data_IF_806729874836
#
_entry.id   IF_806729874836
#
_cell.length_a   1.000
_cell.length_b   1.000
_cell.length_c   1.000
_cell.angle_alpha   90.00
_cell.angle_beta   90.00
_cell.angle_gamma   90.00
#
_symmetry.space_group_name_H-M   'P 1'
#
loop_
_entity.id
_entity.type
_entity.pdbx_description
1 polymer ?
#
# COMPACT_ATOMS: atom_id res chain seq x y z
N UNK A 1 -7.88 12.37 8.75
CA UNK A 1 -9.22 11.35 9.84
C UNK A 1 -9.44 12.92 10.88
N UNK A 2 -11.10 13.22 10.74
CA UNK A 2 -11.43 14.27 11.04
C UNK A 2 -11.67 13.71 12.97
N UNK A 3 -11.09 14.21 13.65
CA UNK A 3 -11.46 14.51 15.16
C UNK A 3 -12.61 15.55 15.71
N UNK A 4 -13.60 15.07 16.27
CA UNK A 4 -14.57 15.84 16.50
C UNK A 4 -14.32 15.98 18.41
N UNK A 5 -13.80 17.44 18.41
CA UNK A 5 -13.47 17.63 20.39
C UNK A 5 -14.81 18.21 20.64
N UNK A 6 -15.39 17.73 21.87
CA UNK A 6 -16.71 18.16 22.43
C UNK A 6 -15.86 19.23 24.04
N UNK A 7 -15.66 20.52 24.18
CA UNK A 7 -15.38 20.61 25.37
C UNK A 7 -16.41 21.37 25.88
N UNK A 8 -16.52 21.32 27.52
CA UNK A 8 -17.67 21.16 28.19
C UNK A 8 -17.18 22.64 29.24
N UNK A 9 -17.84 23.72 29.07
CA UNK A 9 -18.12 25.00 30.02
C UNK A 9 -19.54 24.41 30.71
N UNK A 10 -19.45 25.02 32.23
CA UNK A 10 -20.22 24.20 33.09
C UNK A 10 -22.12 24.57 32.57
N UNK A 11 -22.69 25.26 31.76
CA UNK A 11 -23.81 25.37 31.66
C UNK A 11 -24.63 25.34 30.22
N UNK A 12 -23.69 24.52 29.49
CA UNK A 12 -24.05 24.43 28.02
C UNK A 12 -23.01 23.67 27.33
N UNK A 13 -24.05 22.36 26.98
CA UNK A 13 -23.18 21.26 26.17
C UNK A 13 -24.49 21.79 24.37
N UNK A 14 -23.76 22.03 23.24
CA UNK A 14 -24.10 21.63 21.78
C UNK A 14 -23.15 21.17 21.38
N UNK A 15 -23.40 20.05 20.82
CA UNK A 15 -22.80 19.18 19.60
C UNK A 15 -24.29 18.62 18.95
N UNK A 16 -24.35 19.23 17.67
CA UNK A 16 -25.31 19.24 16.50
C UNK A 16 -24.83 17.55 15.45
N UNK A 17 -25.24 16.51 15.89
CA UNK A 17 -24.71 15.41 14.58
C UNK A 17 -25.25 15.29 13.92
N UNK A 18 -25.60 15.45 12.60
CA UNK A 18 -26.92 14.93 11.68
C UNK A 18 -26.48 13.00 11.72
N UNK A 19 -27.40 12.40 12.28
CA UNK A 19 -27.24 10.88 12.35
C UNK A 19 -27.41 10.40 10.77
N UNK A 20 -26.54 9.80 10.33
CA UNK A 20 -26.26 8.81 9.70
C UNK A 20 -27.21 7.45 10.16
N UNK A 21 -27.70 6.85 9.39
CA UNK A 21 -28.27 5.01 10.03
C UNK A 21 -27.22 4.12 9.88
N UNK A 22 -25.54 4.26 9.29
CA UNK A 22 -24.68 3.03 9.69
C UNK A 22 -23.09 4.07 10.56
N UNK A 23 -23.79 4.73 11.30
CA UNK A 23 -22.80 5.19 12.36
C UNK A 23 -22.96 4.52 13.40
N UNK A 24 -21.94 4.21 14.15
CA UNK A 24 -21.53 3.43 15.40
C UNK A 24 -20.57 4.61 16.16
N UNK A 25 -21.04 5.22 17.22
CA UNK A 25 -20.43 6.18 18.49
C UNK A 25 -20.03 5.06 19.49
N UNK A 26 -18.65 4.65 19.43
CA UNK A 26 -18.38 3.77 20.63
C UNK A 26 -17.65 4.83 21.68
N UNK A 27 -18.34 5.09 22.87
CA UNK A 27 -18.51 5.69 23.87
C UNK A 27 -16.93 5.43 25.19
N UNK A 28 -15.56 6.13 25.22
CA UNK A 28 -15.06 5.30 25.92
C UNK A 28 -15.56 4.93 27.82
N UNK A 29 -15.88 6.47 27.77
CA UNK A 29 -16.07 6.51 29.72
C UNK A 29 -17.42 6.88 29.93
N UNK A 30 -18.09 6.60 31.00
CA UNK A 30 -19.02 7.51 31.78
C UNK A 30 -19.07 8.79 32.27
N UNK A 31 -19.25 9.49 31.64
CA UNK A 31 -19.10 10.98 31.99
C UNK A 31 -19.15 11.57 33.63
N UNK A 32 -20.23 11.03 34.43
CA UNK A 32 -20.09 11.03 35.92
C UNK A 32 -18.68 10.96 36.74
N UNK A 33 -17.97 9.74 36.24
CA UNK A 33 -16.41 9.37 37.12
C UNK A 33 -15.56 10.71 37.07
N UNK A 34 -15.98 11.36 35.45
CA UNK A 34 -14.67 11.73 34.97
C UNK A 34 -14.47 13.55 35.26
N UNK A 35 -16.07 13.95 35.58
CA UNK A 35 -16.64 15.38 36.18
C UNK A 35 -16.29 15.29 37.40
N UNK A 36 -16.02 14.47 38.47
CA UNK A 36 -15.81 14.18 40.26
C UNK A 36 -14.45 14.33 40.08
N UNK A 37 -13.37 14.46 39.06
CA UNK A 37 -12.25 14.25 39.48
C UNK A 37 -11.67 15.82 38.54
N UNK A 38 -11.91 16.41 38.01
CA UNK A 38 -12.35 17.84 37.32
C UNK A 38 -12.03 19.13 38.14
N UNK A 39 -10.70 19.57 38.12
CA UNK A 39 -10.39 21.14 39.61
C UNK A 39 -10.47 21.80 38.61
N UNK A 40 -11.49 23.09 39.15
CA UNK A 40 -11.89 24.46 38.39
C UNK A 40 -11.12 24.87 37.44
N UNK A 41 -11.13 24.94 36.40
CA UNK A 41 -10.32 25.90 35.92
C UNK A 41 -9.86 24.74 34.99
N UNK A 42 -9.73 23.32 34.93
CA UNK A 42 -9.11 22.56 34.02
C UNK A 42 -9.83 21.94 32.65
N UNK A 43 -9.75 21.96 31.43
CA UNK A 43 -9.91 21.20 30.63
C UNK A 43 -9.40 19.71 30.55
N UNK A 44 -10.65 19.20 30.50
CA UNK A 44 -10.23 18.07 30.67
C UNK A 44 -10.61 17.43 29.18
N UNK A 45 -10.79 16.35 28.07
CA UNK A 45 -11.42 15.75 27.64
C UNK A 45 -11.87 14.40 28.30
N UNK A 46 -13.51 14.38 27.97
CA UNK A 46 -14.51 13.66 28.41
C UNK A 46 -14.90 12.58 27.79
N UNK A 47 -15.23 12.73 26.28
CA UNK A 47 -14.96 11.98 25.14
C UNK A 47 -14.21 11.56 24.26
N UNK A 48 -13.91 10.70 23.42
CA UNK A 48 -12.69 10.02 22.44
C UNK A 48 -14.08 9.74 21.64
N UNK A 49 -14.99 10.28 21.00
CA UNK A 49 -15.83 9.91 20.18
C UNK A 49 -15.01 9.33 18.37
N UNK A 50 -14.68 8.54 18.57
CA UNK A 50 -13.63 7.46 17.06
C UNK A 50 -15.69 7.16 16.47
N UNK A 51 -15.36 8.00 15.50
CA UNK A 51 -16.24 7.60 14.32
C UNK A 51 -15.44 6.32 13.43
N UNK A 52 -16.35 5.35 13.63
CA UNK A 52 -16.08 3.86 12.45
C UNK A 52 -16.90 3.67 11.58
N UNK A 53 -16.85 4.00 10.26
CA UNK A 53 -17.94 3.41 9.56
C UNK A 53 -17.70 1.68 9.61
N UNK A 54 -18.81 1.24 10.27
CA UNK A 54 -18.61 -0.36 10.32
C UNK A 54 -19.77 0.27 8.83
N UNK A 55 -18.58 -0.45 7.54
CA UNK A 55 -19.39 -0.41 6.25
C UNK A 55 -20.12 -2.25 6.19
N UNK A 56 -21.08 -2.12 6.44
CA UNK A 56 -21.98 -3.23 6.29
C UNK A 56 -21.78 -4.06 4.80
N UNK A 57 -20.64 -5.12 4.10
CA UNK A 57 -21.09 -5.16 2.77
C UNK A 57 -22.16 -5.47 2.46
N UNK A 58 -23.35 -4.66 2.22
CA UNK A 58 -25.17 -5.17 1.72
C UNK A 58 -24.55 -4.91 0.00
N UNK A 59 -23.99 -6.00 -0.72
CA UNK A 59 -23.96 -5.63 -2.10
C UNK A 59 -25.40 -5.76 -3.11
N UNK A 60 -25.82 -4.08 -3.18
CA UNK A 60 -27.08 -3.89 -3.52
C UNK A 60 -27.76 -4.75 -4.97
N UNK A 61 -29.05 -5.14 -4.79
CA UNK A 61 -29.31 -6.62 -5.98
C UNK A 61 -29.14 -5.31 -7.14
N UNK A 62 -29.41 -4.59 -7.37
CA UNK A 62 -28.71 -4.18 -8.92
C UNK A 62 -27.52 -4.14 -9.21
N UNK A 63 -26.40 -4.09 -8.61
CA UNK A 63 -25.27 -4.49 -9.71
C UNK A 63 -25.12 -5.93 -9.24
N UNK A 64 -25.89 -6.61 -8.59
CA UNK A 64 -25.05 -8.31 -8.66
C UNK A 64 -25.19 -8.69 -10.17
N UNK A 65 -26.13 -8.74 -10.91
CA UNK A 65 -25.66 -8.81 -12.52
C UNK A 65 -24.88 -8.34 -13.23
N UNK A 66 -23.89 -7.18 -12.82
CA UNK A 66 -22.89 -6.45 -13.34
C UNK A 66 -21.85 -7.41 -12.72
N UNK A 67 -21.50 -7.88 -11.36
CA UNK A 67 -20.12 -8.55 -11.01
C UNK A 67 -20.57 -10.09 -11.22
N UNK A 68 -21.62 -10.44 -11.29
CA UNK A 68 -21.81 -11.87 -12.23
C UNK A 68 -20.95 -12.19 -13.82
N UNK A 69 -21.34 -11.11 -14.35
CA UNK A 69 -20.56 -10.62 -15.72
C UNK A 69 -19.36 -10.57 -15.62
N UNK A 70 -19.10 -9.82 -14.59
CA UNK A 70 -17.46 -9.19 -14.74
C UNK A 70 -16.43 -10.58 -13.52
N UNK A 71 -17.30 -11.47 -13.33
CA UNK A 71 -16.91 -12.39 -11.92
C UNK A 71 -15.48 -12.37 -12.57
N UNK A 72 -14.74 -12.32 -13.63
CA UNK A 72 -13.19 -12.68 -13.70
C UNK A 72 -12.11 -11.75 -13.62
N UNK A 73 -12.92 -10.54 -13.60
CA UNK A 73 -12.01 -9.14 -13.27
C UNK A 73 -11.67 -8.83 -11.56
N UNK A 74 -12.97 -9.58 -11.00
CA UNK A 74 -12.99 -9.35 -9.59
C UNK A 74 -12.64 -10.47 -9.06
N UNK A 75 -11.81 -11.03 -8.89
CA UNK A 75 -10.86 -12.41 -8.08
C UNK A 75 -10.84 -12.04 -7.02
N UNK A 76 -11.00 -12.73 -6.17
CA UNK A 76 -10.61 -12.47 -4.65
C UNK A 76 -9.39 -12.70 -4.40
N UNK A 77 -8.37 -13.85 -5.67
CA UNK A 77 -6.84 -13.96 -5.40
C UNK A 77 -6.74 -13.55 -6.90
N UNK A 78 -5.79 -12.79 -7.52
CA UNK A 78 -4.95 -12.64 -8.70
C UNK A 78 -4.56 -14.19 -9.20
N UNK A 79 -4.22 -14.46 -10.42
CA UNK A 79 -3.55 -15.68 -11.06
C UNK A 79 -2.14 -15.93 -10.67
N UNK A 80 -1.75 -16.97 -10.64
CA UNK A 80 0.36 -16.95 -10.37
C UNK A 80 0.58 -17.06 -11.88
N UNK A 81 -0.34 -17.05 -12.98
CA UNK A 81 0.03 -16.46 -14.25
C UNK A 81 0.87 -15.12 -14.68
N UNK A 82 1.66 -14.70 -15.79
CA UNK A 82 2.14 -13.55 -16.04
C UNK A 82 0.77 -13.32 -16.56
N UNK A 83 0.82 -12.15 -17.12
CA UNK A 83 -0.40 -11.41 -17.25
C UNK A 83 0.02 -11.47 -18.79
N UNK A 84 -1.16 -12.01 -19.68
CA UNK A 84 -1.00 -11.37 -21.09
C UNK A 84 -0.37 -10.69 -21.28
N UNK A 85 0.26 -10.80 -22.97
CA UNK A 85 0.97 -10.06 -23.62
C UNK A 85 -0.02 -8.75 -24.05
N UNK A 86 0.41 -7.39 -23.96
CA UNK A 86 -0.86 -6.47 -24.09
C UNK A 86 -0.07 -5.11 -25.10
N UNK A 87 -0.58 -4.08 -25.88
CA UNK A 87 0.16 -3.43 -26.64
C UNK A 87 0.43 -2.47 -26.13
N UNK A 88 1.20 -2.01 -24.42
CA UNK A 88 1.60 -1.34 -23.63
C UNK A 88 2.40 -2.55 -22.35
N UNK A 89 3.83 -2.58 -22.73
CA UNK A 89 4.46 -3.08 -21.82
C UNK A 89 5.53 -1.85 -21.15
N UNK A 90 6.08 -2.55 -20.29
CA UNK A 90 7.60 -1.37 -19.12
C UNK A 90 8.70 -1.42 -20.57
N UNK A 91 8.64 -0.38 -20.80
CA UNK A 91 10.28 -0.49 -21.01
C UNK A 91 10.72 1.37 -20.29
N UNK A 92 12.11 0.95 -20.44
CA UNK A 92 12.73 2.01 -19.53
C UNK A 92 13.87 2.90 -20.82
N UNK A 93 13.67 3.37 -20.78
CA UNK A 93 14.57 4.57 -21.92
C UNK A 93 15.93 5.21 -21.02
N UNK A 94 17.17 4.43 -20.83
CA UNK A 94 18.48 4.91 -20.56
C UNK A 94 18.46 6.46 -20.98
N UNK A 95 19.57 7.75 -20.81
CA UNK A 95 20.44 8.55 -21.17
C UNK A 95 21.20 8.27 -21.97
N UNK A 96 21.64 9.07 -22.61
CA UNK A 96 22.98 8.47 -23.53
C UNK A 96 24.08 8.44 -22.66
N UNK A 97 25.19 7.46 -22.83
CA UNK A 97 26.52 7.38 -22.89
C UNK A 97 26.49 6.38 -20.85
N UNK A 98 25.23 5.98 -20.87
CA UNK A 98 25.28 5.24 -19.40
C UNK A 98 25.74 4.11 -19.01
N UNK A 99 26.50 4.03 -18.32
CA UNK A 99 27.25 2.31 -17.98
C UNK A 99 26.43 1.79 -16.54
N UNK A 100 26.69 0.38 -16.75
CA UNK A 100 25.86 -0.31 -16.24
C UNK A 100 26.61 -0.10 -14.34
N UNK A 101 25.80 0.02 -13.47
CA UNK A 101 26.20 0.30 -11.79
C UNK A 101 25.72 -1.18 -11.51
N UNK A 102 27.05 -2.22 -10.99
CA UNK A 102 26.56 -2.76 -10.23
C UNK A 102 26.98 -2.73 -8.70
N UNK A 103 25.85 -2.00 -7.51
CA UNK A 103 26.11 -2.13 -6.16
C UNK A 103 26.72 -3.06 -5.57
N UNK A 104 27.42 -3.43 -4.23
CA UNK A 104 27.45 -4.43 -3.38
C UNK A 104 26.40 -4.50 -2.67
N UNK A 105 26.29 -5.86 -1.99
CA UNK A 105 25.56 -5.96 -1.50
C UNK A 105 25.06 -6.10 -0.30
N UNK A 106 24.18 -5.79 0.17
CA UNK A 106 24.04 -4.74 1.48
C UNK A 106 23.80 -6.08 2.53
N UNK A 107 24.58 -5.95 4.17
CA UNK A 107 24.56 -6.82 4.87
C UNK A 107 23.08 -7.23 5.45
N UNK A 108 22.42 -7.97 4.92
CA UNK A 108 21.19 -8.83 5.39
C UNK A 108 21.44 -9.54 6.94
N UNK A 109 20.48 -9.38 8.05
CA UNK A 109 20.62 -10.25 8.76
C UNK A 109 19.77 -11.65 8.54
N UNK A 110 20.14 -12.89 9.12
CA UNK A 110 19.90 -13.98 8.95
C UNK A 110 18.14 -14.19 8.68
N UNK A 111 17.44 -13.68 9.59
CA UNK A 111 16.41 -13.51 10.04
C UNK A 111 15.95 -12.80 8.19
N UNK A 112 16.42 -11.34 8.15
CA UNK A 112 16.18 -11.13 6.77
C UNK A 112 16.47 -11.85 5.46
N UNK A 113 17.47 -12.49 5.68
CA UNK A 113 17.93 -13.76 4.49
C UNK A 113 17.36 -15.09 4.04
N UNK A 114 16.34 -15.42 5.48
CA UNK A 114 15.34 -16.67 5.33
C UNK A 114 14.53 -16.03 4.69
N UNK A 115 13.63 -15.01 5.22
CA UNK A 115 12.43 -14.16 4.84
C UNK A 115 12.96 -14.09 2.89
N UNK A 116 14.01 -13.35 2.90
CA UNK A 116 14.23 -12.64 1.17
C UNK A 116 13.91 -14.64 0.44
N UNK A 117 14.90 -15.33 0.94
CA UNK A 117 14.61 -16.90 0.19
C UNK A 117 13.48 -17.02 -0.26
N UNK A 118 12.63 -16.91 1.18
CA UNK A 118 10.67 -17.44 1.09
C UNK A 118 10.55 -16.61 0.03
N UNK A 119 10.40 -15.24 -0.31
CA UNK A 119 10.20 -14.18 -1.30
C UNK A 119 10.51 -14.56 -2.78
N UNK A 120 11.93 -14.67 -2.65
CA UNK A 120 12.43 -14.64 -4.07
C UNK A 120 12.00 -16.21 -4.77
N UNK A 121 11.82 -17.45 -4.25
CA UNK A 121 11.22 -18.79 -4.37
C UNK A 121 9.55 -18.53 -4.93
N UNK A 122 8.99 -17.86 -4.68
CA UNK A 122 7.39 -17.43 -4.28
C UNK A 122 7.83 -16.90 -6.04
N UNK A 123 8.19 -15.46 -5.95
CA UNK A 123 8.36 -15.14 -7.43
C UNK A 123 9.23 -16.26 -8.32
N UNK A 124 9.70 -16.79 -8.28
CA UNK A 124 10.73 -17.54 -9.32
C UNK A 124 9.29 -18.82 -9.88
N UNK A 125 8.31 -18.89 -8.55
CA UNK A 125 7.47 -20.47 -9.13
C UNK A 125 6.02 -19.76 -9.79
N UNK A 126 5.96 -17.76 -9.58
CA UNK A 126 4.83 -17.23 -10.47
C UNK A 126 5.35 -17.08 -11.47
N UNK A 127 6.71 -17.54 -12.19
CA UNK A 127 7.69 -16.93 -13.26
C UNK A 127 7.74 -15.00 -13.40
N UNK A 128 6.92 -14.21 -12.05
CA UNK A 128 7.30 -12.89 -11.28
C UNK A 128 8.78 -12.55 -12.25
N UNK A 129 10.06 -13.49 -11.52
CA UNK A 129 11.06 -13.10 -11.70
C UNK A 129 12.21 -14.23 -12.45
N UNK A 130 13.30 -14.07 -12.71
CA UNK A 130 14.41 -14.97 -13.20
C UNK A 130 15.73 -14.70 -12.93
N UNK A 131 16.60 -15.62 -13.08
CA UNK A 131 18.25 -15.67 -12.65
C UNK A 131 18.59 -14.58 -13.67
N UNK A 132 19.27 -13.81 -13.63
CA UNK A 132 19.83 -12.79 -14.15
C UNK A 132 21.06 -12.57 -14.56
N UNK A 133 21.96 -12.65 -15.94
CA UNK A 133 23.38 -12.21 -15.70
C UNK A 133 23.52 -10.87 -15.95
N UNK A 134 22.25 -9.98 -15.75
CA UNK A 134 23.09 -8.42 -15.83
C UNK A 134 23.80 -7.86 -15.48
N UNK A 135 24.80 -6.58 -16.25
CA UNK A 135 25.87 -6.08 -15.93
C UNK A 135 25.31 -4.53 -14.52
N UNK A 136 24.24 -4.66 -14.39
CA UNK A 136 23.22 -3.78 -13.98
C UNK A 136 23.09 -4.45 -12.52
N UNK A 137 23.08 -4.29 -11.42
CA UNK A 137 22.66 -4.95 -10.38
C UNK A 137 22.28 -3.71 -9.15
N UNK A 138 20.79 -4.05 -8.59
CA UNK A 138 21.14 -3.20 -7.22
C UNK A 138 20.37 -3.54 -5.97
N UNK A 139 20.63 -3.11 -4.68
CA UNK A 139 20.10 -3.69 -3.84
C UNK A 139 18.72 -3.90 -3.20
N UNK A 140 18.70 -5.05 -2.45
CA UNK A 140 17.43 -5.19 -2.02
C UNK A 140 17.03 -5.08 -0.60
N UNK A 141 16.27 -4.85 0.06
CA UNK A 141 16.41 -4.70 1.79
C UNK A 141 14.33 -4.75 1.89
N UNK A 142 14.04 -5.42 3.16
CA UNK A 142 12.98 -5.55 3.72
C UNK A 142 12.27 -4.76 4.73
N UNK A 143 11.01 -3.75 4.45
CA UNK A 143 10.62 -3.07 5.26
C UNK A 143 9.46 -3.64 5.96
N UNK A 144 9.09 -3.81 7.48
CA UNK A 144 7.64 -4.10 7.71
C UNK A 144 6.31 -3.75 6.94
N UNK A 145 5.27 -4.69 7.19
CA UNK A 145 4.18 -4.09 7.07
C UNK A 145 4.04 -3.51 7.84
N UNK A 146 2.84 -3.01 7.89
CA UNK A 146 1.57 -3.05 9.17
C UNK A 146 0.81 -4.27 9.59
N UNK A 147 1.25 -4.51 10.43
CA UNK A 147 0.08 -5.94 10.97
C UNK A 147 -1.34 -5.70 11.26
N UNK A 148 -1.83 -6.30 10.53
CA UNK A 148 -3.74 -6.50 10.88
C UNK A 148 -4.32 -6.73 11.85
N UNK A 149 -3.04 -6.98 13.13
CA UNK A 149 -3.99 -7.40 14.57
C UNK A 149 -3.79 -6.46 14.86
N UNK A 150 -2.52 -5.85 15.40
CA UNK A 150 -1.42 -4.47 15.85
C UNK A 150 -2.23 -3.18 15.36
N UNK A 151 -2.72 -3.13 14.35
CA UNK A 151 -2.85 -1.99 13.66
C UNK A 151 -1.68 -0.91 13.67
N UNK A 152 -0.13 -1.64 14.08
CA UNK A 152 0.97 -0.77 14.16
C UNK A 152 1.93 -1.21 13.30
N UNK A 153 2.89 -0.61 12.18
CA UNK A 153 3.61 -0.53 11.52
C UNK A 153 5.08 -0.81 12.49
N UNK A 154 5.35 -2.43 12.44
CA UNK A 154 6.26 -2.18 13.82
C UNK A 154 8.21 -1.36 12.61
N UNK A 155 8.83 -1.24 14.02
CA UNK A 155 10.04 -1.09 13.73
C UNK A 155 10.92 -1.72 12.60
N UNK A 156 12.22 -1.63 11.85
CA UNK A 156 12.50 -2.73 11.31
C UNK A 156 13.73 -3.08 12.59
N UNK A 157 14.01 -2.35 13.08
CA UNK A 157 15.06 -2.67 14.02
C UNK A 157 14.66 -3.67 14.88
N UNK A 158 12.57 -3.89 15.48
CA UNK A 158 12.05 -4.56 16.27
C UNK A 158 11.74 -5.92 15.46
N UNK A 159 11.40 -5.58 14.38
CA UNK A 159 11.46 -7.02 13.31
C UNK A 159 12.36 -8.06 13.43
N UNK A 160 13.65 -7.02 12.93
CA UNK A 160 15.02 -8.20 13.75
C UNK A 160 15.13 -8.32 14.68
N UNK A 161 14.96 -8.14 15.90
CA UNK A 161 15.21 -8.25 17.29
C UNK A 161 14.37 -9.58 17.30
N UNK A 162 12.75 -9.59 16.88
CA UNK A 162 11.95 -10.32 17.38
C UNK A 162 11.84 -11.91 16.88
N UNK A 163 12.55 -12.08 15.37
CA UNK A 163 13.38 -13.04 14.34
C UNK A 163 11.77 -13.38 14.49
N UNK A 164 10.71 -12.64 14.58
CA UNK A 164 9.25 -13.28 13.80
C UNK A 164 8.99 -13.08 12.24
N UNK A 165 8.88 -14.86 11.74
CA UNK A 165 8.26 -14.39 10.35
C UNK A 165 7.22 -14.66 10.00
N UNK A 166 6.00 -14.53 10.96
CA UNK A 166 4.68 -13.47 10.38
C UNK A 166 4.40 -12.32 9.85
N UNK A 167 5.82 -12.00 10.56
CA UNK A 167 5.46 -10.14 9.79
C UNK A 167 5.66 -10.08 8.31
N UNK A 168 4.48 -10.00 7.53
CA UNK A 168 4.59 -9.36 6.23
C UNK A 168 5.42 -8.28 6.19
N UNK A 169 6.52 -8.81 5.53
CA UNK A 169 7.65 -7.73 4.46
C UNK A 169 7.14 -7.31 3.28
N UNK A 170 7.36 -5.86 3.26
CA UNK A 170 7.75 -5.51 1.93
C UNK A 170 9.63 -5.47 1.46
N UNK A 171 9.67 -6.23 0.46
CA UNK A 171 10.61 -6.14 -0.22
C UNK A 171 10.70 -4.81 -0.69
N UNK A 172 12.12 -4.36 -0.74
CA UNK A 172 12.50 -2.76 -1.82
C UNK A 172 13.30 -2.92 -2.32
N UNK A 173 13.07 -2.59 -3.47
CA UNK A 173 14.63 -2.52 -4.67
C UNK A 173 15.16 -0.82 -4.44
N UNK A 174 16.37 -0.25 -4.04
CA UNK A 174 16.90 0.63 -4.29
C UNK A 174 17.13 0.89 -5.87
N UNK A 175 15.92 1.20 -6.48
CA UNK A 175 16.61 1.83 -7.82
C UNK A 175 16.60 3.20 -8.22
N UNK A 176 16.95 3.74 -6.69
CA UNK A 176 17.27 5.36 -7.42
C UNK A 176 18.47 6.01 -8.07
N UNK A 177 19.37 4.86 -8.57
CA UNK A 177 20.45 5.38 -9.44
C UNK A 177 20.02 5.32 -11.00
N UNK A 178 19.50 4.06 -11.02
CA UNK A 178 18.99 4.14 -11.73
C UNK A 178 17.55 4.58 -12.99
N UNK A 179 16.98 5.26 -11.75
CA UNK A 179 15.78 5.84 -12.05
C UNK A 179 16.81 7.83 -12.90
N UNK A 180 17.50 7.90 -11.83
CA UNK A 180 18.09 9.14 -12.18
C UNK A 180 19.11 9.03 -13.78
N UNK A 181 19.15 7.98 -14.33
CA UNK A 181 19.73 7.16 -15.69
C UNK A 181 18.93 7.83 -16.77
N UNK A 182 17.30 7.22 -15.74
CA UNK A 182 16.36 7.18 -17.31
C UNK A 182 16.04 8.49 -17.58
N UNK A 183 15.27 8.43 -19.11
CA UNK A 183 14.62 9.44 -19.36
C UNK A 183 13.16 9.48 -19.01
N UNK A 184 12.87 10.77 -17.90
CA UNK A 184 11.60 10.65 -17.61
C UNK A 184 10.45 10.84 -18.74
N UNK A 185 9.16 9.65 -18.01
CA UNK A 185 8.16 9.53 -19.60
C UNK A 185 7.88 10.90 -19.62
N UNK A 186 7.60 11.80 -21.32
CA UNK A 186 6.72 12.82 -20.22
C UNK A 186 5.05 12.43 -20.80
N UNK A 187 4.80 11.76 -19.75
CA UNK A 187 3.43 11.66 -19.99
C UNK A 187 2.02 12.71 -18.99
N UNK A 188 1.41 13.18 -19.96
CA UNK A 188 0.52 14.52 -19.08
C UNK A 188 -0.36 14.16 -18.13
N UNK A 189 -0.03 13.99 -16.77
CA UNK A 189 -1.02 14.05 -15.71
C UNK A 189 -2.02 14.75 -16.22
N UNK A 190 -3.27 14.51 -15.48
CA UNK A 190 -4.54 15.84 -15.55
C UNK A 190 -4.50 16.84 -14.54
N UNK A 191 -4.62 17.47 -14.02
CA UNK A 191 -4.82 17.99 -13.16
C UNK A 191 -6.08 17.41 -12.63
N UNK A 192 -6.22 17.92 -11.18
CA UNK A 192 -7.35 17.48 -10.29
C UNK A 192 -8.13 18.28 -10.23
N UNK A 193 -8.50 19.27 -10.55
CA UNK A 193 -9.46 20.35 -11.20
C UNK A 193 -9.75 19.93 -12.06
N UNK A 194 -9.20 19.96 -13.33
CA UNK A 194 -9.96 19.03 -14.40
C UNK A 194 -10.63 17.84 -13.91
N UNK A 195 -10.20 17.24 -13.37
CA UNK A 195 -10.77 15.73 -13.21
C UNK A 195 -12.13 15.83 -12.53
N UNK A 196 -12.20 16.62 -11.31
CA UNK A 196 -13.27 17.34 -10.49
C UNK A 196 -14.17 17.97 -11.31
N UNK A 197 -13.92 18.75 -12.79
CA UNK A 197 -14.55 19.43 -13.41
C UNK A 197 -15.60 18.69 -14.63
N UNK A 198 -14.89 17.39 -14.73
CA UNK A 198 -15.72 16.28 -15.76
C UNK A 198 -16.31 15.03 -14.79
N UNK A 199 -16.42 15.13 -13.24
CA UNK A 199 -17.52 14.72 -12.70
C UNK A 199 -18.37 15.77 -12.26
N UNK A 200 -18.46 17.06 -12.48
CA UNK A 200 -19.49 17.65 -12.49
C UNK A 200 -21.16 16.98 -13.14
N UNK A 201 -21.88 17.49 -12.42
CA UNK A 201 -23.73 16.76 -13.02
C UNK A 201 -23.52 15.38 -12.32
N UNK A 202 -22.21 14.63 -12.49
CA UNK A 202 -22.56 13.31 -12.13
C UNK A 202 -23.12 12.53 -10.74
N UNK A 203 -23.71 12.14 -10.46
CA UNK A 203 -24.58 11.67 -9.01
C UNK A 203 -24.03 10.16 -8.53
N UNK A 204 -23.66 9.77 -9.30
CA UNK A 204 -23.21 8.04 -8.89
C UNK A 204 -21.56 8.12 -9.56
N UNK A 205 -20.89 7.59 -8.49
CA UNK A 205 -19.08 7.32 -9.01
C UNK A 205 -18.74 5.70 -8.82
N UNK A 206 -18.03 5.73 -9.01
CA UNK A 206 -17.59 4.12 -9.15
C UNK A 206 -15.92 4.51 -9.02
N UNK A 207 -14.90 3.76 -8.23
CA UNK A 207 -13.81 3.51 -7.62
C UNK A 207 -13.61 2.41 -8.16
N UNK A 208 -12.52 2.15 -9.02
CA UNK A 208 -11.90 0.55 -9.17
C UNK A 208 -10.11 0.47 -8.48
N UNK A 209 -9.67 0.25 -7.96
CA UNK A 209 -8.55 -0.45 -7.96
C UNK A 209 -7.74 -1.43 -8.65
N UNK A 210 -6.97 -1.20 -9.36
CA UNK A 210 -6.45 -2.60 -9.55
C UNK A 210 -4.93 -3.21 -8.30
N UNK A 211 -5.42 -3.99 -8.09
CA UNK A 211 -5.11 -5.26 -7.33
C UNK A 211 -3.62 -5.82 -7.82
N UNK A 212 -2.65 -5.19 -7.11
CA UNK A 212 -1.08 -5.16 -7.50
C UNK A 212 -0.73 -4.60 -9.05
N UNK A 213 -1.62 -3.72 -9.46
CA UNK A 213 -1.35 -3.20 -10.77
C UNK A 213 0.08 -3.10 -11.39
N UNK A 214 1.17 -2.60 -10.58
CA UNK A 214 2.43 -3.43 -11.00
C UNK A 214 2.91 -4.47 -11.44
N UNK A 215 2.46 -5.93 -11.39
CA UNK A 215 2.60 -6.96 -11.54
C UNK A 215 1.73 -7.07 -12.58
N UNK A 216 0.87 -6.56 -12.69
CA UNK A 216 0.25 -6.96 -14.38
C UNK A 216 0.52 -6.31 -15.89
N UNK A 217 1.85 -5.31 -15.52
CA UNK A 217 2.20 -4.88 -16.62
C UNK A 217 3.48 -6.03 -16.98
N UNK A 218 3.94 -6.47 -18.05
CA UNK A 218 5.00 -7.08 -18.58
C UNK A 218 6.71 -6.21 -18.91
N UNK A 219 7.68 -6.49 -18.31
CA UNK A 219 9.01 -5.64 -18.49
C UNK A 219 9.42 -6.48 -20.09
N UNK A 220 9.79 -5.19 -20.68
CA UNK A 220 10.27 -5.51 -22.05
C UNK A 220 11.79 -6.25 -21.72
N UNK A 221 12.29 -7.10 -22.84
CA UNK A 221 13.31 -8.11 -22.94
C UNK A 221 14.37 -7.49 -22.96
N UNK A 222 14.22 -5.70 -23.25
CA UNK A 222 15.69 -5.04 -23.86
C UNK A 222 15.37 -4.37 -22.05
N UNK A 223 14.36 -3.72 -21.23
CA UNK A 223 14.23 -3.53 -19.62
C UNK A 223 14.45 -4.29 -18.97
N UNK A 224 14.33 -5.59 -18.74
CA UNK A 224 14.70 -6.35 -17.73
C UNK A 224 15.70 -6.64 -16.87
N UNK A 225 16.74 -6.14 -17.83
CA UNK A 225 18.32 -5.98 -17.10
C UNK A 225 18.44 -5.01 -16.39
N UNK A 226 17.96 -3.82 -16.46
CA UNK A 226 17.56 -2.78 -15.63
C UNK A 226 16.67 -2.79 -14.64
N UNK A 227 16.18 -3.78 -13.88
CA UNK A 227 14.94 -4.56 -12.73
C UNK A 227 15.98 -5.80 -12.13
N UNK A 228 17.27 -5.98 -12.70
CA UNK A 228 18.17 -6.47 -11.44
C UNK A 228 18.27 -6.45 -10.14
N UNK A 229 18.45 -7.31 -9.32
CA UNK A 229 19.14 -6.99 -7.87
C UNK A 229 19.82 -8.37 -7.23
N UNK A 230 20.34 -7.82 -6.78
CA UNK A 230 21.58 -9.26 -5.82
C UNK A 230 20.70 -9.73 -4.63
N UNK A 231 21.04 -10.95 -4.28
CA UNK A 231 20.99 -11.60 -2.84
C UNK A 231 21.99 -12.26 -2.74
N UNK A 232 22.09 -13.05 -1.66
CA UNK A 232 23.25 -13.49 -0.71
C UNK A 232 23.59 -15.12 -2.32
N UNK A 233 22.75 -15.53 -2.91
CA UNK A 233 22.53 -16.52 -3.60
C UNK A 233 23.11 -16.25 -4.49
N UNK A 234 22.26 -15.69 -5.73
CA UNK A 234 22.49 -14.84 -6.88
C UNK A 234 21.86 -13.68 -7.60
N UNK A 235 21.95 -13.41 -8.24
CA UNK A 235 20.92 -12.01 -8.70
C UNK A 235 19.80 -12.46 -9.84
N UNK A 236 19.05 -11.83 -9.57
CA UNK A 236 17.60 -11.96 -10.45
C UNK A 236 17.05 -10.66 -11.14
N UNK A 237 16.23 -10.73 -11.79
CA UNK A 237 15.30 -9.46 -12.05
C UNK A 237 13.77 -9.85 -12.83
N UNK A 238 12.90 -8.67 -12.70
CA UNK A 238 11.72 -8.73 -13.15
C UNK A 238 11.70 -9.36 -14.14
#
# INVERSE_FOLDING_TARGET
MPSLFLYIAKEKITARLERSPNMVINVSESPEKCITQMKDGVFGEVYKIKICSVITKITPSFIQPVLEEFSDVFPDKLSDKLPPETSVDFEMHMKDDVQPKSKDIYRLTKTEQDALVDFIQEKLRKGCSEVSNSPWVFNVFGVPKKDPATNTIPKRSEWLRSGDTKITIRWVIDYRHVISQTRAPQIPLPLIEELFDKMQESKVFTVIDLAQGYYQMLVTNNSRQYTSFRTHKETYHW
#
